data_IF_759056845580
#
_entry.id   IF_759056845580
#
_cell.length_a   1.000
_cell.length_b   1.000
_cell.length_c   1.000
_cell.angle_alpha   90.00
_cell.angle_beta   90.00
_cell.angle_gamma   90.00
#
_symmetry.space_group_name_H-M   'P 1'
#
loop_
_entity.id
_entity.type
_entity.pdbx_description
1 polymer ?
#
# COMPACT_ATOMS: atom_id res chain seq x y z
N UNK A 1 -5.71 49.88 10.13
CA UNK A 1 -6.91 48.09 11.40
C UNK A 1 -6.67 47.00 10.21
N UNK A 2 -7.10 47.15 8.97
CA UNK A 2 -7.37 46.41 7.58
C UNK A 2 -6.10 45.57 7.31
N UNK A 3 -5.02 45.83 7.09
CA UNK A 3 -3.49 45.16 7.55
C UNK A 3 -3.21 44.36 8.66
N UNK A 4 -3.19 45.10 9.80
CA UNK A 4 -3.68 44.86 11.03
C UNK A 4 -4.34 43.27 11.31
N UNK A 5 -5.23 43.38 10.90
CA UNK A 5 -6.40 42.41 10.74
C UNK A 5 -6.03 41.19 9.48
N UNK A 6 -5.51 41.50 8.50
CA UNK A 6 -4.82 40.31 7.12
C UNK A 6 -3.68 40.08 8.06
N UNK A 7 -2.93 40.73 8.67
CA UNK A 7 -1.59 40.28 9.13
C UNK A 7 -2.11 39.14 10.00
N UNK A 8 -2.81 39.13 11.10
CA UNK A 8 -3.15 38.44 12.07
C UNK A 8 -4.02 37.17 11.49
N UNK A 9 -4.73 37.28 10.69
CA UNK A 9 -5.38 36.48 10.04
C UNK A 9 -4.23 35.54 9.07
N UNK A 10 -3.41 35.83 8.21
CA UNK A 10 -2.11 35.42 7.80
C UNK A 10 -1.65 34.42 8.83
N UNK A 11 -1.29 35.05 10.12
CA UNK A 11 -0.60 34.32 11.28
C UNK A 11 -1.33 33.14 12.18
N UNK A 12 -2.59 33.28 12.04
CA UNK A 12 -3.67 32.02 11.99
C UNK A 12 -3.76 31.03 11.24
N UNK A 13 -3.26 31.19 9.87
CA UNK A 13 -3.04 30.19 9.13
C UNK A 13 -2.28 29.02 9.87
N UNK A 14 -2.53 27.63 9.39
CA UNK A 14 -1.66 26.16 10.00
C UNK A 14 -0.60 27.05 9.14
N UNK A 15 0.74 27.25 9.59
CA UNK A 15 1.98 27.36 9.21
C UNK A 15 2.26 25.72 8.32
N UNK A 16 2.31 26.32 7.50
CA UNK A 16 2.78 24.92 6.20
C UNK A 16 3.85 23.88 6.81
N UNK A 17 3.62 22.90 7.57
CA UNK A 17 4.32 21.83 8.29
C UNK A 17 5.52 21.45 7.21
N UNK A 18 6.72 22.17 6.86
CA UNK A 18 7.68 21.38 6.12
C UNK A 18 7.57 20.02 6.48
N UNK A 19 7.34 19.15 5.67
CA UNK A 19 7.92 17.72 5.47
C UNK A 19 9.19 17.69 5.73
N UNK A 20 9.93 17.00 6.29
CA UNK A 20 11.24 16.59 6.60
C UNK A 20 11.29 14.29 6.03
N UNK A 21 12.16 14.11 5.73
CA UNK A 21 12.61 12.89 5.46
C UNK A 21 12.89 12.32 6.63
N UNK A 22 12.04 10.92 6.98
CA UNK A 22 12.45 10.16 7.96
C UNK A 22 14.01 9.60 8.24
N UNK A 23 14.67 9.07 8.81
CA UNK A 23 15.64 8.32 9.08
C UNK A 23 15.88 7.43 8.21
N UNK A 24 14.91 6.36 7.23
CA UNK A 24 15.18 5.85 6.66
C UNK A 24 15.04 6.22 5.16
N UNK A 25 14.10 7.08 4.85
CA UNK A 25 14.30 7.83 3.51
C UNK A 25 15.32 8.73 3.10
N UNK A 26 16.11 9.50 4.34
CA UNK A 26 17.58 10.19 4.65
C UNK A 26 18.52 8.99 4.18
N UNK A 27 18.05 7.50 4.45
CA UNK A 27 19.27 6.52 4.10
C UNK A 27 19.45 6.25 2.45
N UNK A 28 17.81 6.03 2.44
CA UNK A 28 17.61 5.81 0.84
C UNK A 28 18.02 6.51 -0.08
N UNK A 29 17.63 8.36 0.35
CA UNK A 29 18.15 9.63 -0.66
C UNK A 29 19.75 9.35 -0.79
N UNK A 30 20.26 9.10 0.21
CA UNK A 30 21.86 9.17 0.02
C UNK A 30 22.18 8.21 -0.72
N UNK A 31 21.80 6.34 -0.62
CA UNK A 31 22.28 5.45 -1.49
C UNK A 31 21.71 6.03 -2.94
N UNK A 32 21.02 6.51 -3.55
CA UNK A 32 20.64 6.68 -4.48
C UNK A 32 21.01 7.31 -5.18
N UNK A 33 21.49 8.77 -4.19
CA UNK A 33 22.23 9.71 -5.19
C UNK A 33 23.66 9.14 -5.60
N UNK A 34 24.22 8.32 -4.45
CA UNK A 34 25.69 7.33 -5.02
C UNK A 34 25.48 6.54 -6.16
N UNK A 35 24.17 5.90 -5.80
CA UNK A 35 24.25 5.19 -7.78
C UNK A 35 23.96 5.73 -8.38
N UNK A 36 23.61 6.92 -8.87
CA UNK A 36 23.02 7.71 -9.75
C UNK A 36 24.29 8.55 -10.10
N UNK A 37 25.44 8.90 -9.27
CA UNK A 37 26.81 9.52 -9.18
C UNK A 37 27.81 8.39 -10.02
N UNK A 38 27.38 7.13 -9.56
CA UNK A 38 28.61 6.29 -10.10
C UNK A 38 28.52 5.70 -11.64
N UNK A 39 27.33 6.51 -12.41
CA UNK A 39 26.62 6.38 -13.57
C UNK A 39 25.92 5.20 -13.80
N UNK A 40 25.12 4.79 -13.14
CA UNK A 40 24.46 4.00 -13.11
C UNK A 40 22.73 4.32 -13.60
N UNK A 41 21.96 4.23 -13.79
CA UNK A 41 20.72 4.05 -14.32
C UNK A 41 19.59 3.60 -14.24
N UNK A 42 19.68 2.68 -13.22
CA UNK A 42 18.61 2.10 -12.66
C UNK A 42 18.69 1.65 -11.00
N UNK A 43 17.94 1.45 -9.95
CA UNK A 43 18.08 0.86 -8.79
C UNK A 43 16.45 0.59 -8.47
N UNK A 44 16.31 -0.07 -7.32
CA UNK A 44 15.50 -0.55 -6.68
C UNK A 44 15.50 -0.10 -5.27
N UNK A 45 13.69 0.34 -4.85
CA UNK A 45 13.38 0.66 -3.70
C UNK A 45 12.75 -0.64 -3.03
N UNK A 46 12.96 -1.22 -2.53
CA UNK A 46 12.51 -2.40 -1.69
C UNK A 46 11.88 -1.91 -0.28
N UNK A 47 10.62 -1.87 0.27
CA UNK A 47 9.95 -1.22 1.32
C UNK A 47 8.64 -1.78 1.42
N UNK A 48 8.23 -1.92 2.72
CA UNK A 48 7.18 -2.86 3.58
C UNK A 48 6.08 -1.61 2.69
N UNK A 49 4.75 -2.35 2.90
CA UNK A 49 4.00 -1.19 3.01
C UNK A 49 3.58 -0.39 3.73
N UNK A 50 3.25 0.81 3.76
CA UNK A 50 2.78 1.83 4.67
C UNK A 50 3.94 2.55 5.23
N UNK A 51 5.39 2.33 4.88
CA UNK A 51 6.63 3.03 5.21
C UNK A 51 6.88 4.07 4.86
N UNK A 52 6.08 4.76 3.45
CA UNK A 52 5.92 5.86 3.36
C UNK A 52 7.41 6.02 1.80
N UNK A 53 7.19 4.71 0.26
CA UNK A 53 7.62 4.95 -0.47
C UNK A 53 7.36 6.16 -1.48
N UNK A 54 6.58 6.39 -1.45
CA UNK A 54 5.68 7.51 -2.49
C UNK A 54 6.68 8.77 -1.86
N UNK A 55 6.58 9.29 -0.53
CA UNK A 55 7.26 10.01 -0.16
C UNK A 55 8.96 10.17 -0.24
N UNK A 56 9.16 8.94 0.10
CA UNK A 56 11.05 8.70 -0.09
C UNK A 56 11.08 9.33 -1.68
N UNK A 57 10.74 8.52 -2.43
CA UNK A 57 11.06 8.76 -3.96
C UNK A 57 10.49 10.70 -4.48
N UNK A 58 9.63 10.86 -3.86
CA UNK A 58 9.63 12.12 -3.69
C UNK A 58 10.44 13.61 -3.14
N UNK A 59 11.43 13.20 -2.39
CA UNK A 59 12.09 13.30 -1.26
C UNK A 59 13.47 13.42 -2.22
N UNK A 60 13.52 12.19 -2.77
CA UNK A 60 14.77 11.73 -3.66
C UNK A 60 14.83 12.46 -4.93
N UNK A 61 14.00 12.42 -5.75
CA UNK A 61 13.58 13.24 -7.08
C UNK A 61 13.99 14.60 -6.73
N UNK A 62 13.23 14.99 -5.73
CA UNK A 62 13.52 16.42 -5.32
C UNK A 62 15.29 16.91 -4.89
N UNK A 63 15.62 16.21 -4.15
CA UNK A 63 17.22 16.32 -3.91
C UNK A 63 18.28 15.77 -5.19
N UNK A 64 17.48 15.32 -5.89
CA UNK A 64 18.44 14.97 -7.03
C UNK A 64 18.35 15.97 -8.36
N UNK A 65 17.18 16.49 -8.31
CA UNK A 65 16.98 18.11 -9.24
C UNK A 65 17.47 18.93 -8.78
N UNK A 66 18.01 18.96 -7.50
CA UNK A 66 19.19 20.60 -6.92
C UNK A 66 20.62 20.14 -7.00
N UNK A 67 20.75 18.91 -7.59
CA UNK A 67 22.08 18.29 -7.30
C UNK A 67 22.62 18.61 -9.03
N UNK A 68 24.05 19.18 -8.65
CA UNK A 68 24.55 19.18 -10.05
C UNK A 68 24.72 18.15 -11.50
N UNK A 69 23.93 17.94 -12.28
CA UNK A 69 24.21 17.16 -13.13
C UNK A 69 25.77 16.13 -13.27
N UNK A 70 25.83 15.01 -12.93
CA UNK A 70 27.20 14.30 -12.74
C UNK A 70 27.38 13.87 -14.11
N UNK A 71 28.63 13.87 -14.89
CA UNK A 71 29.12 13.79 -16.00
C UNK A 71 28.43 12.34 -17.15
N UNK A 72 28.36 11.39 -15.96
CA UNK A 72 28.20 10.42 -16.50
C UNK A 72 26.70 10.51 -17.25
N UNK A 73 25.89 11.36 -16.58
CA UNK A 73 24.51 11.66 -17.65
C UNK A 73 24.48 12.38 -18.82
N UNK A 74 23.31 12.32 -19.27
CA UNK A 74 23.61 13.45 -20.62
C UNK A 74 22.72 14.48 -20.13
N UNK A 75 21.38 14.06 -19.38
CA UNK A 75 21.16 15.45 -18.80
C UNK A 75 20.53 15.46 -17.39
N UNK A 76 20.51 16.46 -17.11
CA UNK A 76 20.04 16.95 -15.58
C UNK A 76 18.63 16.17 -15.53
N UNK A 77 17.83 15.67 -14.49
CA UNK A 77 16.74 15.44 -13.67
C UNK A 77 15.75 16.50 -14.12
N UNK A 78 15.12 16.90 -14.65
CA UNK A 78 13.64 17.90 -15.29
C UNK A 78 12.12 17.84 -15.05
N UNK A 79 12.35 16.23 -15.92
CA UNK A 79 11.01 15.62 -16.30
C UNK A 79 10.98 14.34 -15.89
N UNK A 80 10.08 14.23 -15.03
CA UNK A 80 9.60 12.96 -13.79
C UNK A 80 8.04 12.20 -14.52
N UNK A 81 8.57 10.70 -14.62
CA UNK A 81 6.93 10.38 -14.80
C UNK A 81 6.94 9.23 -13.91
N UNK A 82 5.60 9.04 -13.32
CA UNK A 82 5.47 8.41 -11.84
C UNK A 82 4.51 7.59 -12.73
N UNK A 83 4.78 6.22 -12.73
CA UNK A 83 3.47 4.87 -13.25
C UNK A 83 2.95 4.10 -12.40
N UNK A 84 2.19 3.94 -12.10
CA UNK A 84 0.84 2.98 -11.49
C UNK A 84 0.32 1.82 -11.90
N UNK A 85 -0.36 1.43 -11.07
CA UNK A 85 -1.05 0.78 -11.50
C UNK A 85 -2.51 0.66 -11.75
N UNK A 86 -3.00 1.86 -10.58
CA UNK A 86 -4.26 2.62 -10.71
C UNK A 86 -4.62 3.84 -10.46
N UNK A 87 -5.48 4.50 -10.95
CA UNK A 87 -5.60 5.90 -11.11
C UNK A 87 -5.62 6.71 -9.65
N UNK A 88 -5.85 6.07 -8.61
CA UNK A 88 -5.99 6.44 -7.46
C UNK A 88 -4.74 6.79 -6.94
N UNK A 89 -3.68 5.64 -7.18
CA UNK A 89 -2.07 5.60 -6.31
C UNK A 89 -2.07 6.74 -7.36
N UNK A 90 -2.58 7.28 -8.38
CA UNK A 90 -1.49 8.14 -9.50
C UNK A 90 -1.96 9.45 -8.46
N UNK A 91 -3.18 9.66 -8.24
CA UNK A 91 -3.61 11.01 -7.78
C UNK A 91 -2.84 11.07 -6.53
N UNK A 92 -2.74 10.02 -5.78
CA UNK A 92 -2.04 10.03 -4.46
C UNK A 92 -1.00 10.63 -4.27
N UNK A 93 -0.25 9.66 -5.51
CA UNK A 93 1.24 9.83 -5.51
C UNK A 93 1.73 11.53 -5.92
N UNK A 94 0.52 11.93 -6.98
CA UNK A 94 0.63 13.50 -7.14
C UNK A 94 0.13 14.31 -6.37
N UNK A 95 -0.53 14.10 -5.60
CA UNK A 95 -0.59 14.73 -4.25
C UNK A 95 0.35 14.71 -3.33
N UNK A 96 1.18 13.65 -2.90
CA UNK A 96 2.08 13.64 -2.02
C UNK A 96 3.34 14.14 -3.05
N UNK A 97 4.05 14.22 -3.51
CA UNK A 97 4.87 14.98 -4.87
C UNK A 97 4.57 16.43 -4.72
N UNK A 98 3.72 16.93 -5.10
CA UNK A 98 3.06 18.15 -4.47
C UNK A 98 3.23 18.87 -3.45
N UNK A 99 2.84 18.16 -2.10
CA UNK A 99 3.12 18.04 -0.79
C UNK A 99 4.82 18.37 -0.48
N UNK A 100 5.70 17.93 -0.56
CA UNK A 100 7.12 17.53 -0.79
C UNK A 100 8.00 18.23 -1.85
N UNK A 101 7.83 18.32 -2.95
CA UNK A 101 8.28 19.50 -3.47
C UNK A 101 7.62 20.95 -4.35
N UNK A 102 6.71 20.73 -3.79
CA UNK A 102 6.15 22.32 -4.06
C UNK A 102 5.80 22.64 -5.27
N UNK A 103 4.72 23.68 -5.63
CA UNK A 103 4.75 24.66 -7.15
C UNK A 103 5.50 26.10 -7.16
N UNK A 104 6.09 26.30 -6.05
CA UNK A 104 7.04 27.51 -6.00
C UNK A 104 7.80 27.81 -7.01
N UNK A 105 8.28 27.25 -7.24
CA UNK A 105 8.83 26.99 -8.52
C UNK A 105 8.55 26.73 -9.87
N UNK A 106 7.39 26.71 -9.93
CA UNK A 106 7.33 26.47 -11.37
C UNK A 106 6.82 24.75 -11.85
N UNK A 107 6.76 24.46 -10.76
CA UNK A 107 6.51 23.34 -10.93
C UNK A 107 5.15 22.51 -11.17
N UNK A 108 4.99 22.12 -12.36
CA UNK A 108 3.52 21.51 -12.55
C UNK A 108 3.16 19.80 -12.29
N UNK A 109 2.15 19.22 -12.19
CA UNK A 109 1.69 18.04 -11.72
C UNK A 109 0.60 17.51 -13.06
N UNK A 110 0.82 16.97 -13.25
CA UNK A 110 -0.45 15.60 -14.54
C UNK A 110 -0.34 14.83 -14.46
N UNK A 111 -1.96 14.83 -15.35
CA UNK A 111 -2.04 13.07 -14.61
C UNK A 111 -2.33 12.34 -16.18
N UNK A 112 -2.88 11.42 -16.30
CA UNK A 112 -2.76 10.42 -17.55
C UNK A 112 -3.59 9.16 -17.16
N UNK A 113 -4.75 9.25 -17.14
CA UNK A 113 -5.35 8.06 -17.12
C UNK A 113 -6.81 8.63 -16.85
N UNK A 114 -7.89 7.09 -17.76
CA UNK A 114 -8.97 7.53 -18.10
C UNK A 114 -9.18 8.06 -18.83
N UNK A 115 -9.83 9.63 -18.31
CA UNK A 115 -10.29 10.95 -19.48
C UNK A 115 -9.41 11.97 -18.80
N UNK A 116 -8.25 11.69 -18.25
CA UNK A 116 -7.49 12.45 -17.81
C UNK A 116 -6.26 12.61 -18.95
N UNK A 117 -5.18 13.85 -19.20
CA UNK A 117 -4.44 13.74 -20.26
C UNK A 117 -3.50 15.34 -19.95
N UNK A 118 -3.32 15.61 -18.74
CA UNK A 118 -2.41 16.79 -18.53
C UNK A 118 -1.16 16.06 -18.70
N UNK A 119 -0.64 16.32 -20.12
CA UNK A 119 0.66 16.00 -20.12
C UNK A 119 1.81 17.15 -20.39
N UNK A 120 1.13 17.99 -20.33
CA UNK A 120 2.37 19.68 -20.51
C UNK A 120 2.30 19.92 -19.24
N UNK A 121 3.20 18.93 -18.22
CA UNK A 121 4.00 19.03 -17.22
C UNK A 121 5.21 18.89 -16.75
N UNK A 122 5.84 19.09 -15.47
CA UNK A 122 7.26 18.32 -14.83
C UNK A 122 7.28 16.95 -13.98
N UNK A 123 6.27 16.86 -13.66
CA UNK A 123 6.02 15.50 -12.94
C UNK A 123 4.28 14.79 -13.68
N UNK A 124 4.35 13.82 -14.24
CA UNK A 124 3.50 13.29 -15.01
C UNK A 124 3.18 11.81 -14.27
N UNK A 125 1.82 12.08 -13.70
CA UNK A 125 1.52 10.47 -13.18
C UNK A 125 0.60 9.95 -14.25
N UNK A 126 0.73 8.71 -14.12
CA UNK A 126 0.21 7.78 -14.84
C UNK A 126 0.06 6.36 -14.85
N UNK A 127 -1.22 5.73 -15.32
CA UNK A 127 -1.54 4.52 -15.18
C UNK A 127 -1.02 3.52 -16.11
N UNK A 128 -0.28 2.61 -16.13
CA UNK A 128 0.13 1.71 -16.87
C UNK A 128 -0.43 1.18 -18.02
N UNK A 129 -1.76 0.70 -17.51
CA UNK A 129 -2.75 0.50 -18.87
C UNK A 129 -3.09 1.40 -19.99
N UNK A 130 -3.08 2.98 -19.13
CA UNK A 130 -3.21 3.92 -20.39
C UNK A 130 -1.88 4.35 -21.32
N UNK A 131 -0.91 4.69 -20.45
CA UNK A 131 0.66 4.68 -20.90
C UNK A 131 1.26 3.56 -21.87
N UNK A 132 0.91 2.48 -21.59
CA UNK A 132 1.21 1.30 -22.84
C UNK A 132 0.31 0.81 -24.04
N UNK A 133 -0.74 1.94 -23.83
CA UNK A 133 -1.28 1.84 -25.22
C UNK A 133 -0.52 2.64 -26.72
N UNK A 134 -0.45 1.89 -27.31
CA UNK A 134 0.19 2.26 -28.93
C UNK A 134 0.14 3.61 -29.24
N UNK A 135 -1.15 4.45 -29.25
CA UNK A 135 -1.34 5.49 -29.90
C UNK A 135 -1.06 6.70 -28.58
N UNK A 136 -1.13 6.33 -27.30
CA UNK A 136 -0.05 7.20 -25.94
C UNK A 136 0.82 7.19 -26.19
N UNK A 137 1.65 5.96 -26.30
CA UNK A 137 3.02 5.61 -26.47
C UNK A 137 4.14 6.45 -27.56
N UNK A 138 3.23 6.48 -28.84
CA UNK A 138 4.02 6.94 -29.32
C UNK A 138 3.91 8.94 -29.55
N UNK A 139 2.86 9.26 -28.72
CA UNK A 139 2.70 10.92 -28.66
C UNK A 139 4.59 11.39 -27.60
N UNK A 140 4.68 10.24 -27.03
CA UNK A 140 5.99 10.56 -26.35
C UNK A 140 7.43 10.32 -26.98
N UNK A 141 8.06 11.05 -27.10
CA UNK A 141 9.81 10.29 -27.39
C UNK A 141 10.33 9.85 -26.50
N UNK A 142 10.93 9.06 -27.15
CA UNK A 142 12.01 8.16 -25.53
C UNK A 142 12.82 8.69 -24.93
N UNK A 143 13.25 10.19 -25.10
CA UNK A 143 13.83 11.12 -24.50
C UNK A 143 12.78 12.08 -23.44
N UNK A 144 11.54 12.12 -23.24
CA UNK A 144 10.25 12.86 -23.12
C UNK A 144 10.54 12.76 -21.56
N UNK A 145 11.35 11.88 -20.32
CA UNK A 145 11.45 11.80 -19.22
C UNK A 145 12.85 11.97 -18.55
N UNK A 146 13.09 12.42 -18.07
CA UNK A 146 14.85 12.45 -17.42
C UNK A 146 15.08 10.99 -16.36
N UNK A 147 13.63 11.04 -15.24
CA UNK A 147 13.79 9.89 -14.43
C UNK A 147 12.50 9.47 -14.60
N UNK A 148 12.21 7.91 -14.42
CA UNK A 148 10.93 7.16 -14.46
C UNK A 148 10.90 6.29 -13.29
N UNK A 149 9.22 6.28 -12.52
CA UNK A 149 9.32 5.70 -11.45
C UNK A 149 8.45 4.54 -11.83
N UNK A 150 8.75 3.18 -11.36
CA UNK A 150 7.76 2.34 -11.38
C UNK A 150 7.21 1.92 -10.26
N UNK A 151 5.97 2.13 -9.61
CA UNK A 151 5.55 1.64 -8.58
C UNK A 151 4.63 0.24 -8.52
N UNK A 152 4.83 -0.62 -7.50
CA UNK A 152 5.03 -2.09 -7.57
C UNK A 152 5.55 -2.87 -9.11
N UNK A 153 6.54 -2.71 -9.08
CA UNK A 153 8.04 -3.23 -9.66
C UNK A 153 7.75 -4.18 -10.11
N UNK A 154 7.55 -4.70 -8.73
CA UNK A 154 7.27 -6.68 -9.14
C UNK A 154 6.46 -6.81 -10.15
N UNK A 155 5.76 -6.47 -10.45
CA UNK A 155 4.75 -6.58 -12.01
C UNK A 155 5.33 -6.30 -13.06
N UNK A 156 6.50 -5.52 -12.84
CA UNK A 156 6.96 -5.04 -14.29
C UNK A 156 7.49 -6.56 -14.99
N UNK A 157 7.78 -7.52 -14.92
CA UNK A 157 7.20 -8.85 -15.70
C UNK A 157 5.88 -9.28 -17.01
N UNK A 158 5.38 -7.92 -16.85
CA UNK A 158 3.93 -7.68 -17.44
C UNK A 158 4.34 -7.36 -18.73
N UNK A 159 3.87 -7.65 -20.05
CA UNK A 159 3.74 -6.92 -21.63
C UNK A 159 3.62 -5.16 -21.53
N UNK A 160 3.30 -5.19 -20.56
CA UNK A 160 2.76 -3.36 -20.44
C UNK A 160 3.90 -2.76 -19.79
N UNK A 161 4.71 -3.63 -19.24
CA UNK A 161 5.85 -2.82 -18.64
C UNK A 161 7.24 -3.27 -19.44
N UNK A 162 7.21 -3.90 -20.15
CA UNK A 162 8.33 -4.12 -20.82
C UNK A 162 8.12 -3.42 -22.25
N UNK A 163 7.09 -3.07 -22.90
CA UNK A 163 6.72 -2.37 -23.49
C UNK A 163 7.16 -0.73 -22.96
N UNK A 164 6.83 -0.01 -22.09
CA UNK A 164 7.48 1.07 -21.62
C UNK A 164 8.89 0.67 -21.42
N UNK A 165 9.15 0.11 -20.30
CA UNK A 165 10.81 0.13 -20.37
C UNK A 165 11.20 0.36 -21.95
N UNK A 166 11.14 -0.66 -22.55
CA UNK A 166 11.70 -0.72 -24.54
C UNK A 166 11.62 0.56 -24.90
N UNK A 167 10.61 1.61 -24.42
CA UNK A 167 10.30 2.91 -25.50
C UNK A 167 11.13 3.31 -24.34
N UNK A 168 11.47 4.05 -23.50
CA UNK A 168 11.42 5.32 -22.93
C UNK A 168 12.79 5.12 -22.70
N UNK A 169 14.07 6.12 -22.59
CA UNK A 169 15.23 6.13 -22.25
C UNK A 169 15.75 7.24 -21.28
N UNK A 170 15.29 7.19 -19.95
CA UNK A 170 15.36 8.22 -19.34
C UNK A 170 17.03 8.31 -18.58
N UNK A 171 17.63 9.04 -17.59
CA UNK A 171 18.91 9.45 -17.41
C UNK A 171 18.62 8.33 -16.39
N UNK A 172 17.71 7.86 -15.80
CA UNK A 172 17.89 6.98 -14.11
C UNK A 172 15.87 6.45 -14.42
N UNK A 173 15.94 4.93 -13.60
CA UNK A 173 14.92 4.17 -13.37
C UNK A 173 15.02 3.70 -11.76
N UNK A 174 13.85 4.39 -11.53
CA UNK A 174 13.62 3.53 -9.70
C UNK A 174 12.50 2.33 -9.71
N UNK A 175 12.45 1.79 -9.59
CA UNK A 175 11.58 0.55 -9.22
C UNK A 175 11.42 0.57 -7.83
N UNK A 176 10.07 0.78 -7.51
CA UNK A 176 9.43 0.41 -5.88
C UNK A 176 8.47 -0.73 -5.80
N UNK A 177 9.10 -1.43 -4.47
CA UNK A 177 8.20 -2.76 -4.18
C UNK A 177 8.05 -2.96 -2.71
N UNK A 178 6.95 -3.74 -2.07
CA UNK A 178 7.40 -4.13 -0.83
C UNK A 178 7.57 -5.91 -0.88
N UNK A 179 7.41 -6.01 -1.91
CA UNK A 179 7.27 -7.67 -2.42
C UNK A 179 8.35 -8.04 -3.52
N UNK A 180 9.78 -7.82 -3.87
CA UNK A 180 10.04 -8.34 -5.39
C UNK A 180 10.22 -9.96 -5.64
N UNK A 181 9.98 -10.74 -4.76
CA UNK A 181 10.04 -12.15 -4.54
C UNK A 181 8.79 -12.53 -5.61
N UNK A 182 8.54 -12.60 -6.59
CA UNK A 182 7.52 -13.52 -7.36
C UNK A 182 7.73 -15.33 -7.60
N UNK A 183 7.15 -15.62 -7.59
CA UNK A 183 6.26 -16.99 -8.08
C UNK A 183 6.51 -17.41 -9.48
N UNK A 184 6.76 -16.27 -10.41
CA UNK A 184 6.47 -16.56 -11.63
C UNK A 184 7.49 -16.59 -12.93
N UNK A 185 8.47 -16.89 -12.04
CA UNK A 185 10.26 -17.15 -12.44
C UNK A 185 10.88 -15.35 -12.89
N UNK A 186 10.09 -14.58 -12.95
CA UNK A 186 10.72 -12.51 -13.45
C UNK A 186 11.17 -12.79 -12.51
N UNK A 187 12.62 -12.34 -12.57
CA UNK A 187 13.18 -11.66 -11.70
C UNK A 187 13.15 -9.91 -11.85
N UNK A 188 12.68 -9.40 -10.60
CA UNK A 188 12.93 -7.75 -10.83
C UNK A 188 14.03 -7.04 -10.68
N UNK A 189 14.78 -7.98 -9.64
CA UNK A 189 15.99 -7.49 -9.69
C UNK A 189 17.13 -7.47 -10.87
N UNK A 190 16.86 -8.56 -11.94
CA UNK A 190 17.85 -7.96 -12.93
C UNK A 190 17.19 -6.84 -13.77
N UNK A 191 15.82 -6.81 -13.71
CA UNK A 191 15.08 -5.73 -14.47
C UNK A 191 15.55 -4.25 -14.10
N UNK A 192 16.81 -4.18 -12.86
CA UNK A 192 17.48 -3.04 -11.98
C UNK A 192 18.60 -3.09 -11.85
N UNK A 193 19.31 -3.94 -12.87
CA UNK A 193 20.55 -4.47 -12.72
C UNK A 193 21.06 -4.90 -11.33
N UNK A 194 20.54 -5.51 -10.49
CA UNK A 194 20.58 -6.12 -9.16
C UNK A 194 21.23 -4.75 -8.27
N UNK A 195 20.66 -3.54 -8.45
CA UNK A 195 20.96 -2.41 -7.84
C UNK A 195 19.52 -2.14 -6.85
N UNK A 196 20.16 -2.40 -5.80
CA UNK A 196 19.24 -1.83 -4.35
C UNK A 196 19.68 -0.60 -3.69
N UNK A 197 18.68 0.37 -3.70
CA UNK A 197 19.20 1.58 -3.30
C UNK A 197 18.90 1.58 -1.86
N UNK A 198 17.92 1.10 -1.23
CA UNK A 198 17.34 0.32 -0.23
C UNK A 198 16.52 -0.69 0.26
N UNK A 199 16.53 -1.17 1.29
CA UNK A 199 15.40 -2.35 1.28
C UNK A 199 15.31 -2.22 2.90
N UNK A 200 14.21 -2.26 3.27
CA UNK A 200 13.40 -2.80 4.29
C UNK A 200 11.78 -3.52 4.38
N UNK A 201 12.25 -4.47 5.17
CA UNK A 201 11.33 -5.57 5.14
C UNK A 201 10.29 -5.04 6.10
N UNK A 202 9.02 -5.71 6.39
CA UNK A 202 8.05 -5.54 7.74
C UNK A 202 8.27 -5.26 8.88
N UNK A 203 9.57 -6.35 9.49
CA UNK A 203 9.92 -6.96 10.51
C UNK A 203 10.92 -5.83 10.57
N UNK A 204 11.89 -5.30 9.89
CA UNK A 204 12.57 -4.08 10.35
C UNK A 204 11.68 -2.52 10.27
N UNK A 205 10.43 -2.32 9.60
CA UNK A 205 10.05 -1.41 9.69
C UNK A 205 9.36 -1.21 10.86
N UNK A 206 9.02 -2.57 11.90
CA UNK A 206 8.32 -2.27 13.36
C UNK A 206 9.11 -1.97 14.12
N UNK A 207 10.34 -3.04 14.27
CA UNK A 207 11.62 -2.41 14.98
C UNK A 207 11.90 -0.65 14.92
N UNK A 208 11.84 -0.33 13.61
CA UNK A 208 12.65 0.88 13.48
C UNK A 208 11.29 1.91 13.65
N UNK A 209 10.36 1.56 14.29
CA UNK A 209 8.75 2.22 15.32
C UNK A 209 8.25 3.05 14.09
N UNK A 210 8.47 2.52 12.50
CA UNK A 210 8.08 3.08 11.17
C UNK A 210 6.85 3.30 10.93
N UNK A 211 6.23 1.41 11.65
CA UNK A 211 4.60 1.05 11.26
C UNK A 211 3.65 1.24 13.03
N UNK A 212 2.70 0.56 12.81
CA UNK A 212 1.93 0.35 13.92
C UNK A 212 2.31 -0.75 14.32
N UNK A 213 2.56 -1.55 15.71
CA UNK A 213 2.80 -2.82 16.55
C UNK A 213 1.22 -3.31 15.96
N UNK A 214 1.49 -4.48 15.80
CA UNK A 214 0.30 -5.47 16.11
C UNK A 214 -0.11 -6.81 17.02
N UNK A 215 -1.33 -7.06 17.30
CA UNK A 215 -1.49 -8.02 17.60
C UNK A 215 -2.53 -9.60 16.54
N UNK A 216 -1.65 -10.28 16.02
CA UNK A 216 -2.00 -11.66 15.64
C UNK A 216 -2.94 -12.71 15.72
N UNK A 217 -4.09 -13.11 15.46
CA UNK A 217 -4.60 -14.34 16.40
C UNK A 217 -5.34 -14.99 15.12
N UNK A 218 -4.64 -16.24 14.93
CA UNK A 218 -5.61 -17.01 14.23
C UNK A 218 -6.18 -17.60 14.96
N UNK A 219 -7.60 -17.90 14.54
CA UNK A 219 -8.59 -18.45 15.17
C UNK A 219 -9.49 -19.71 14.41
N UNK A 220 -9.33 -20.40 14.81
CA UNK A 220 -10.01 -22.09 14.44
C UNK A 220 -11.61 -21.38 13.60
N UNK A 221 -11.83 -21.76 12.80
CA UNK A 221 -13.41 -21.49 12.13
C UNK A 221 -14.24 -22.94 12.59
N UNK A 222 -15.82 -22.34 12.75
CA UNK A 222 -16.50 -23.31 13.01
C UNK A 222 -16.67 -24.19 12.48
N UNK A 223 -16.57 -25.86 13.28
CA UNK A 223 -17.00 -27.03 12.96
C UNK A 223 -18.44 -26.84 12.70
N UNK A 224 -18.91 -27.00 11.72
CA UNK A 224 -20.35 -27.80 11.43
C UNK A 224 -20.56 -29.15 11.45
N UNK A 225 -21.00 -29.94 12.08
CA UNK A 225 -21.19 -31.12 12.01
C UNK A 225 -19.92 -32.13 11.47
N UNK A 226 -19.61 -33.59 12.49
CA UNK A 226 -18.11 -33.89 12.86
C UNK A 226 -17.72 -34.30 11.61
N UNK A 227 -18.36 -33.78 10.14
CA UNK A 227 -17.53 -33.94 8.83
C UNK A 227 -16.97 -32.98 8.72
N UNK A 228 -15.40 -33.15 8.41
CA UNK A 228 -14.57 -32.14 7.94
C UNK A 228 -14.62 -31.49 6.84
N UNK A 229 -15.81 -30.72 6.42
CA UNK A 229 -16.37 -30.23 5.36
C UNK A 229 -14.32 -29.16 4.86
N UNK A 230 -14.06 -30.04 3.91
CA UNK A 230 -12.91 -29.71 3.05
C UNK A 230 -13.17 -28.48 2.20
N UNK A 231 -14.39 -28.16 1.98
CA UNK A 231 -14.84 -27.01 0.94
C UNK A 231 -15.34 -25.83 1.64
N UNK A 232 -14.36 -25.16 1.96
CA UNK A 232 -14.47 -23.68 2.25
C UNK A 232 -15.14 -22.66 1.36
N UNK A 233 -15.90 -23.09 0.41
CA UNK A 233 -16.55 -22.08 -0.60
C UNK A 233 -17.85 -22.30 -0.23
N UNK A 234 -18.29 -23.23 0.91
CA UNK A 234 -19.67 -23.22 1.03
C UNK A 234 -20.57 -22.01 1.21
N UNK A 235 -21.17 -21.17 0.64
CA UNK A 235 -21.87 -19.80 0.80
C UNK A 235 -22.68 -19.85 1.87
N UNK A 236 -23.38 -21.07 2.03
CA UNK A 236 -24.54 -21.20 3.09
C UNK A 236 -23.62 -21.13 4.99
N UNK A 237 -22.28 -22.16 5.02
CA UNK A 237 -21.59 -21.48 5.76
C UNK A 237 -21.39 -20.96 6.13
N UNK A 238 -20.43 -19.82 4.95
CA UNK A 238 -19.83 -18.46 5.16
C UNK A 238 -20.59 -17.43 5.57
N UNK A 239 -21.66 -17.38 5.11
CA UNK A 239 -23.06 -16.51 5.99
C UNK A 239 -24.01 -16.72 7.37
N UNK A 240 -23.57 -18.36 7.65
CA UNK A 240 -24.24 -18.78 8.87
C UNK A 240 -24.81 -17.85 9.82
N UNK A 241 -25.41 -17.81 10.83
CA UNK A 241 -25.74 -16.59 11.72
C UNK A 241 -24.59 -17.00 12.83
N UNK A 242 -24.35 -18.55 12.88
CA UNK A 242 -23.17 -19.24 13.92
C UNK A 242 -22.34 -18.90 14.02
N UNK A 243 -21.90 -18.88 12.38
CA UNK A 243 -20.71 -17.98 12.20
C UNK A 243 -20.64 -16.39 12.20
N UNK A 244 -21.59 -15.82 11.59
CA UNK A 244 -21.39 -14.53 12.47
C UNK A 244 -21.21 -13.91 13.72
N UNK A 245 -22.13 -14.74 14.45
CA UNK A 245 -21.83 -14.54 15.95
C UNK A 245 -20.36 -15.02 16.41
N UNK A 246 -20.31 -16.06 16.29
CA UNK A 246 -18.32 -16.20 16.11
C UNK A 246 -17.22 -15.36 16.31
N UNK A 247 -17.67 -14.66 14.56
CA UNK A 247 -17.19 -13.24 14.03
C UNK A 247 -17.08 -12.42 15.01
N UNK A 248 -18.51 -12.21 15.35
CA UNK A 248 -18.83 -10.63 16.45
C UNK A 248 -18.21 -11.30 17.77
N UNK A 249 -18.14 -12.54 18.37
CA UNK A 249 -17.60 -12.56 19.89
C UNK A 249 -16.12 -12.79 20.11
N UNK A 250 -15.35 -13.31 18.92
CA UNK A 250 -13.87 -12.70 19.00
C UNK A 250 -13.67 -11.40 18.56
N UNK A 251 -13.94 -10.76 17.24
CA UNK A 251 -13.90 -9.09 17.46
C UNK A 251 -13.84 -8.62 18.96
N UNK A 252 -14.85 -8.83 19.73
CA UNK A 252 -15.27 -8.41 21.11
C UNK A 252 -14.50 -8.87 21.95
N UNK A 253 -14.22 -10.18 22.06
CA UNK A 253 -13.08 -10.75 22.70
C UNK A 253 -11.66 -10.22 22.94
N UNK A 254 -11.34 -9.58 21.71
CA UNK A 254 -9.84 -9.58 21.27
C UNK A 254 -9.53 -8.16 21.46
N UNK A 255 -10.63 -7.03 20.93
CA UNK A 255 -10.81 -5.96 21.28
C UNK A 255 -10.30 -4.63 20.06
N UNK A 256 -10.02 -3.46 20.42
CA UNK A 256 -8.81 -2.88 19.24
C UNK A 256 -8.41 -1.77 20.19
N UNK A 257 -7.44 -0.89 19.51
CA UNK A 257 -6.86 0.26 20.34
C UNK A 257 -7.70 1.38 20.12
N UNK A 258 -8.13 2.54 20.63
CA UNK A 258 -9.00 3.55 20.48
C UNK A 258 -10.06 3.37 20.62
N UNK A 259 -10.94 4.75 20.56
CA UNK A 259 -12.11 4.85 21.14
C UNK A 259 -13.03 4.08 20.59
N UNK A 260 -12.95 3.69 19.28
CA UNK A 260 -13.87 2.80 18.35
C UNK A 260 -13.41 1.87 17.59
N UNK A 261 -13.94 0.97 17.19
CA UNK A 261 -13.58 -0.02 16.15
C UNK A 261 -13.65 0.87 14.95
N UNK A 262 -12.66 0.84 13.96
CA UNK A 262 -12.23 0.86 12.55
C UNK A 262 -11.61 -0.19 12.04
N UNK A 263 -12.56 -0.51 11.07
CA UNK A 263 -11.99 -2.55 10.98
C UNK A 263 -12.81 -2.57 9.02
N UNK A 264 -11.87 -3.11 8.82
CA UNK A 264 -11.92 -3.92 7.60
C UNK A 264 -11.92 -5.52 7.94
N UNK A 265 -12.70 -5.80 6.82
CA UNK A 265 -13.16 -7.32 7.13
C UNK A 265 -13.10 -7.85 5.44
N UNK A 266 -12.31 -8.67 5.26
CA UNK A 266 -11.82 -9.65 4.05
C UNK A 266 -12.73 -10.77 3.69
N UNK A 267 -13.37 -10.51 2.84
CA UNK A 267 -14.30 -11.46 2.46
C UNK A 267 -13.94 -12.30 0.69
N UNK A 268 -14.18 -13.58 1.11
CA UNK A 268 -13.89 -14.58 -0.46
C UNK A 268 -14.97 -14.41 -1.41
N UNK A 269 -15.30 -14.01 -1.56
CA UNK A 269 -16.82 -12.95 -2.39
C UNK A 269 -17.52 -11.72 -2.34
N UNK A 270 -18.04 -11.36 -3.29
CA UNK A 270 -18.74 -10.20 -2.95
C UNK A 270 -20.24 -10.64 -2.09
N UNK A 271 -20.92 -11.60 -3.16
CA UNK A 271 -22.45 -12.02 -2.21
C UNK A 271 -22.08 -12.54 -0.37
N UNK A 272 -20.82 -12.93 -0.34
CA UNK A 272 -20.63 -13.32 1.13
C UNK A 272 -20.54 -11.63 1.78
N UNK A 273 -19.88 -10.51 1.20
CA UNK A 273 -19.76 -9.62 1.84
C UNK A 273 -21.26 -8.79 1.71
N UNK A 274 -21.54 -9.08 0.78
CA UNK A 274 -22.67 -8.04 0.63
C UNK A 274 -23.87 -9.12 1.92
N UNK A 275 -24.12 -9.98 2.41
CA UNK A 275 -25.02 -10.62 2.98
C UNK A 275 -23.98 -10.39 4.50
N UNK A 276 -23.38 -10.88 5.00
CA UNK A 276 -22.51 -10.32 5.82
C UNK A 276 -22.63 -9.26 6.48
N UNK A 277 -22.44 -7.95 5.54
CA UNK A 277 -22.89 -6.64 5.82
C UNK A 277 -23.84 -6.35 6.45
N UNK A 278 -25.23 -7.12 5.63
CA UNK A 278 -26.17 -6.95 5.89
C UNK A 278 -26.98 -7.50 7.50
N UNK A 279 -26.26 -8.82 7.96
CA UNK A 279 -26.53 -9.47 8.87
C UNK A 279 -25.69 -8.87 9.68
N UNK A 280 -24.30 -8.11 10.17
CA UNK A 280 -24.03 -7.37 10.76
C UNK A 280 -24.49 -5.80 11.59
N UNK A 281 -25.06 -5.11 10.60
CA UNK A 281 -26.15 -4.06 10.87
C UNK A 281 -27.25 -4.41 11.43
N UNK A 282 -27.85 -5.69 11.47
CA UNK A 282 -28.85 -6.13 11.82
C UNK A 282 -28.36 -6.49 13.42
N UNK A 283 -27.29 -6.43 13.59
CA UNK A 283 -26.54 -6.62 14.99
C UNK A 283 -26.63 -5.49 15.84
N UNK A 284 -26.90 -4.07 14.88
CA UNK A 284 -26.40 -3.28 15.57
C UNK A 284 -24.78 -2.68 14.84
N UNK A 285 -24.11 -3.00 14.41
CA UNK A 285 -22.98 -2.76 13.74
C UNK A 285 -23.49 -1.54 12.43
N UNK A 286 -22.24 -0.69 12.45
CA UNK A 286 -22.47 0.23 11.39
C UNK A 286 -21.46 -0.08 10.51
N UNK A 287 -21.79 -0.73 9.34
CA UNK A 287 -21.29 -1.39 8.34
C UNK A 287 -21.18 -1.14 6.80
N UNK A 288 -20.60 -1.65 5.52
CA UNK A 288 -20.85 -1.37 4.38
C UNK A 288 -19.80 -2.31 3.58
N UNK A 289 -20.14 -2.63 2.57
CA UNK A 289 -19.34 -3.74 1.52
C UNK A 289 -19.00 -2.83 0.24
N UNK A 290 -17.71 -3.00 0.20
CA UNK A 290 -17.08 -2.32 -1.62
C UNK A 290 -16.53 -2.88 -2.35
N UNK A 291 -17.12 -3.11 -3.34
CA UNK A 291 -16.37 -4.18 -4.60
C UNK A 291 -15.40 -3.56 -5.81
N UNK A 292 -14.92 -4.38 -6.38
CA UNK A 292 -14.19 -3.38 -7.89
C UNK A 292 -15.13 -2.70 -8.78
N UNK A 293 -16.49 -2.91 -8.42
CA UNK A 293 -17.27 -2.14 -9.02
C UNK A 293 -17.92 -0.80 -8.34
N UNK A 294 -17.61 -0.75 -7.44
CA UNK A 294 -17.66 0.43 -6.64
C UNK A 294 -17.18 1.69 -7.37
N UNK A 295 -17.71 3.03 -7.38
CA UNK A 295 -17.46 4.32 -8.09
C UNK A 295 -16.37 5.00 -6.97
N UNK A 296 -15.59 5.64 -7.35
CA UNK A 296 -14.72 5.86 -6.14
C UNK A 296 -14.78 7.01 -5.47
N UNK A 297 -15.93 7.53 -5.90
CA UNK A 297 -16.94 8.60 -5.29
C UNK A 297 -17.78 7.86 -3.59
N UNK A 298 -17.83 6.48 -3.75
CA UNK A 298 -18.52 5.64 -3.28
C UNK A 298 -17.22 5.10 -1.62
N UNK A 299 -16.24 4.72 -2.39
CA UNK A 299 -15.01 4.52 -2.01
C UNK A 299 -14.39 5.31 -0.90
N UNK A 300 -14.61 6.49 -1.56
CA UNK A 300 -13.90 7.70 -0.88
C UNK A 300 -14.94 8.03 0.51
N UNK A 301 -16.03 8.05 0.20
CA UNK A 301 -17.23 8.43 1.16
C UNK A 301 -17.41 7.31 2.24
N UNK A 302 -16.89 6.23 1.78
CA UNK A 302 -17.04 5.29 2.91
C UNK A 302 -15.61 5.17 3.93
N UNK A 303 -14.39 5.29 2.96
CA UNK A 303 -13.08 5.79 3.96
C UNK A 303 -13.33 6.32 4.78
N UNK A 304 -13.78 8.09 4.63
CA UNK A 304 -13.61 9.20 5.52
C UNK A 304 -15.04 8.71 6.11
N UNK A 305 -16.34 7.92 6.19
CA UNK A 305 -16.87 7.36 7.12
C UNK A 305 -16.70 6.84 8.15
N UNK A 306 -15.64 6.00 8.08
CA UNK A 306 -14.66 4.79 8.23
C UNK A 306 -13.58 5.68 9.47
N UNK A 307 -12.70 6.51 8.94
CA UNK A 307 -11.87 7.49 9.42
C UNK A 307 -12.20 8.25 10.04
N UNK A 308 -13.40 8.96 10.05
CA UNK A 308 -13.79 10.37 10.74
C UNK A 308 -14.54 9.66 12.19
N UNK A 309 -14.61 10.66 12.90
CA UNK A 309 -15.06 10.92 14.40
C UNK A 309 -16.24 10.00 14.53
N UNK A 310 -16.81 9.32 15.33
CA UNK A 310 -17.50 9.12 15.94
C UNK A 310 -19.44 9.55 15.94
N UNK A 311 -20.50 9.13 14.97
CA UNK A 311 -21.51 9.96 14.86
C UNK A 311 -22.60 9.02 14.26
N UNK A 312 -23.43 9.69 13.97
CA UNK A 312 -24.59 8.95 12.98
C UNK A 312 -24.47 8.30 11.97
N UNK A 313 -22.85 8.99 11.15
CA UNK A 313 -22.95 8.30 10.06
C UNK A 313 -21.72 7.83 9.83
N UNK A 314 -21.03 7.30 11.19
CA UNK A 314 -19.72 6.34 10.94
C UNK A 314 -20.06 5.03 10.57
N UNK A 315 -18.68 4.52 10.27
CA UNK A 315 -18.83 3.17 9.92
C UNK A 315 -17.85 2.64 10.33
N UNK A 316 -18.54 1.77 11.75
CA UNK A 316 -17.26 0.33 12.54
C UNK A 316 -16.59 -0.66 11.27
N UNK A 317 -17.29 -0.94 10.19
CA UNK A 317 -16.48 -2.14 9.73
C UNK A 317 -16.62 -1.53 7.82
N UNK A 318 -15.77 -1.87 6.99
CA UNK A 318 -16.05 -2.03 5.74
C UNK A 318 -15.60 -3.34 5.19
N UNK A 319 -16.19 -4.45 4.45
CA UNK A 319 -15.85 -5.28 3.83
C UNK A 319 -16.06 -5.45 2.73
N UNK A 320 -15.30 -6.29 2.42
CA UNK A 320 -14.58 -6.30 1.18
C UNK A 320 -13.71 -7.39 0.61
N UNK A 321 -13.86 -7.10 -0.60
CA UNK A 321 -13.25 -8.27 -1.79
C UNK A 321 -12.48 -7.84 -2.55
N UNK A 322 -10.79 -8.05 -2.42
CA UNK A 322 -10.08 -7.81 -3.64
C UNK A 322 -9.44 -6.26 -3.87
N UNK A 323 -10.50 -5.21 -3.08
CA UNK A 323 -10.04 -3.56 -3.44
C UNK A 323 -9.21 -3.13 -2.68
N UNK A 324 -8.79 -3.29 -1.58
CA UNK A 324 -8.06 -2.92 -0.39
C UNK A 324 -6.93 -3.67 -0.19
N UNK A 325 -6.58 -4.77 -1.61
CA UNK A 325 -5.28 -5.42 -1.63
C UNK A 325 -4.14 -4.11 -2.20
N UNK A 326 -4.85 -2.59 -3.31
CA UNK A 326 -4.04 -2.09 -3.79
C UNK A 326 -5.17 -0.61 -3.60
N UNK A 327 -4.63 0.66 -3.29
CA UNK A 327 -5.08 2.27 -3.43
C UNK A 327 -5.71 2.80 -2.75
N UNK A 328 -6.11 2.11 -1.79
CA UNK A 328 -7.10 2.94 -0.26
C UNK A 328 -5.87 3.15 0.90
N UNK A 329 -5.91 3.89 1.44
CA UNK A 329 -4.99 4.43 2.62
C UNK A 329 -6.06 4.74 3.46
N UNK A 330 -5.76 4.29 4.64
CA UNK A 330 -6.73 4.38 6.22
C UNK A 330 -6.06 3.99 7.33
N UNK A 331 -5.12 4.97 7.65
CA UNK A 331 -4.02 5.04 9.06
C UNK A 331 -5.12 4.85 10.27
N UNK A 332 -6.35 5.20 10.69
CA UNK A 332 -6.80 4.92 11.27
C UNK A 332 -7.53 3.68 12.17
N UNK A 333 -7.80 2.75 10.94
CA UNK A 333 -7.21 0.74 11.11
C UNK A 333 -7.09 0.28 12.39
N UNK A 334 -8.10 -0.14 13.07
CA UNK A 334 -7.26 -0.76 14.48
C UNK A 334 -7.69 -1.99 14.77
N UNK A 335 -8.50 -2.71 13.89
CA UNK A 335 -8.82 -3.91 13.63
C UNK A 335 -9.10 -4.77 12.23
N UNK A 336 -8.58 -5.76 11.76
CA UNK A 336 -8.51 -6.05 10.39
C UNK A 336 -9.14 -7.80 10.37
N UNK A 337 -9.89 -8.18 10.09
CA UNK A 337 -10.52 -9.34 10.24
C UNK A 337 -10.13 -10.11 8.84
N UNK A 338 -9.60 -11.21 8.92
CA UNK A 338 -10.07 -12.10 7.50
C UNK A 338 -10.74 -13.16 7.47
N UNK A 339 -11.78 -14.05 7.02
CA UNK A 339 -12.23 -14.49 6.80
C UNK A 339 -12.20 -15.53 5.35
N UNK A 340 -11.24 -15.23 4.45
CA UNK A 340 -11.18 -15.83 3.77
C UNK A 340 -9.74 -16.50 3.53
N UNK A 341 -9.29 -17.75 3.16
CA UNK A 341 -7.88 -17.69 3.21
C UNK A 341 -7.00 -17.32 2.15
N UNK A 342 -5.85 -17.05 2.77
CA UNK A 342 -5.09 -16.12 2.43
C UNK A 342 -3.89 -17.10 1.62
N UNK A 343 -3.82 -16.98 0.54
CA UNK A 343 -3.03 -18.18 -0.18
C UNK A 343 -1.23 -17.51 -0.91
N UNK A 344 -1.39 -16.19 -0.62
CA UNK A 344 -0.01 -15.66 -1.08
C UNK A 344 -0.08 -14.75 0.28
N UNK A 345 1.52 -14.78 0.79
CA UNK A 345 2.41 -14.07 1.36
C UNK A 345 2.21 -12.72 1.09
N UNK A 346 2.66 -12.39 0.10
CA UNK A 346 2.33 -10.86 -0.67
C UNK A 346 0.90 -10.30 -0.87
N UNK A 347 -0.46 -10.86 -0.85
CA UNK A 347 -1.21 -10.63 -0.79
C UNK A 347 -1.66 -9.99 0.43
N UNK A 348 -1.48 -11.06 1.50
CA UNK A 348 -1.75 -10.52 3.41
C UNK A 348 -0.77 -9.62 3.57
N UNK A 349 0.45 -9.51 3.37
CA UNK A 349 1.37 -8.17 3.73
C UNK A 349 0.66 -7.25 3.21
N UNK A 350 0.41 -7.20 1.76
CA UNK A 350 -0.29 -6.22 1.24
C UNK A 350 -1.48 -5.10 1.92
N UNK A 351 -2.24 -6.11 1.91
CA UNK A 351 -3.68 -5.96 3.33
C UNK A 351 -3.55 -5.51 4.47
N UNK A 352 -2.25 -5.93 5.35
CA UNK A 352 -1.71 -6.31 6.39
C UNK A 352 -1.34 -4.73 6.57
N UNK A 353 -0.48 -4.47 5.79
CA UNK A 353 0.03 -3.45 5.88
C UNK A 353 -0.41 -1.66 5.12
N UNK A 354 -1.46 -2.12 5.28
CA UNK A 354 -2.67 -1.04 5.49
C UNK A 354 -3.30 -0.52 6.65
N UNK A 355 -3.66 -1.54 7.63
CA UNK A 355 -3.68 -1.83 8.91
C UNK A 355 -2.26 -0.90 9.58
N UNK A 356 -1.28 -1.02 9.12
CA UNK A 356 0.05 -0.84 10.22
C UNK A 356 0.17 0.41 10.31
N UNK A 357 -0.42 1.34 9.18
CA UNK A 357 0.22 3.00 9.00
C UNK A 357 -0.49 3.29 10.64
N UNK A 358 0.73 4.37 11.15
CA UNK A 358 0.23 5.03 12.17
C UNK A 358 -0.30 5.85 12.38
N UNK A 359 -1.56 6.11 13.73
CA UNK A 359 -2.36 7.37 13.70
C UNK A 359 -2.72 7.63 15.20
N UNK A 360 -2.54 8.86 15.29
CA UNK A 360 -2.89 9.25 16.85
C UNK A 360 -3.49 9.08 17.57
N UNK A 361 -4.52 8.08 17.40
CA UNK A 361 -5.81 7.23 18.49
C UNK A 361 -5.46 5.76 18.37
N UNK A 362 -4.36 5.86 17.72
CA UNK A 362 -4.17 4.36 17.71
C UNK A 362 -2.57 3.68 18.35
N UNK A 363 -2.61 2.40 19.04
CA UNK A 363 -1.40 1.98 19.71
C UNK A 363 -1.00 0.88 18.79
N UNK A 364 -1.70 -0.06 18.68
CA UNK A 364 -1.61 -1.03 18.07
C UNK A 364 -3.05 -1.72 16.78
N UNK A 365 -3.10 -2.57 16.25
CA UNK A 365 -3.68 -3.54 15.20
C UNK A 365 -3.93 -4.53 15.95
N UNK A 366 -5.13 -4.90 16.06
CA UNK A 366 -5.67 -6.51 15.97
C UNK A 366 -6.07 -7.07 14.55
N UNK A 367 -5.53 -8.47 14.30
CA UNK A 367 -5.77 -9.16 13.55
C UNK A 367 -6.60 -10.25 13.96
N UNK A 368 -7.42 -10.35 13.02
CA UNK A 368 -8.08 -11.64 13.45
C UNK A 368 -8.27 -12.59 12.05
N UNK A 369 -7.59 -13.62 12.06
CA UNK A 369 -7.31 -14.88 10.86
C UNK A 369 -8.05 -16.07 11.20
N UNK A 370 -9.47 -15.65 10.34
CA UNK A 370 -10.30 -17.00 10.92
C UNK A 370 -9.85 -18.58 9.85
N UNK A 371 -9.02 -18.90 10.49
CA UNK A 371 -8.04 -20.33 9.50
C UNK A 371 -9.03 -21.32 9.94
N UNK A 372 -9.54 -21.79 8.63
CA UNK A 372 -10.17 -23.15 8.48
C UNK A 372 -8.92 -23.80 8.07
N UNK A 373 -9.20 -25.06 8.03
CA UNK A 373 -7.90 -26.30 8.08
C UNK A 373 -6.96 -26.02 7.08
N UNK A 374 -6.37 -24.95 6.85
CA UNK A 374 -5.82 -24.62 5.19
C UNK A 374 -3.99 -25.22 5.44
N UNK A 375 -3.84 -25.96 4.68
CA UNK A 375 -2.67 -26.79 4.26
C UNK A 375 -1.52 -25.50 4.49
N UNK A 376 -1.66 -24.54 3.81
CA UNK A 376 -0.78 -23.55 3.67
C UNK A 376 -0.94 -22.28 4.84
N UNK A 377 -1.31 -22.94 5.78
CA UNK A 377 -0.93 -21.88 7.48
C UNK A 377 0.50 -21.15 7.56
N UNK A 378 1.50 -22.17 7.18
CA UNK A 378 2.58 -21.79 7.19
C UNK A 378 3.39 -19.73 6.61
N UNK A 379 2.25 -20.11 5.88
CA UNK A 379 2.71 -18.83 4.78
C UNK A 379 2.91 -17.16 5.40
N UNK A 380 1.56 -17.60 6.29
CA UNK A 380 1.72 -16.11 6.84
C UNK A 380 3.06 -15.76 7.93
N UNK A 381 3.20 -16.58 9.10
CA UNK A 381 4.68 -16.69 9.84
C UNK A 381 5.87 -16.27 9.04
N UNK A 382 5.71 -16.79 7.70
CA UNK A 382 7.07 -16.72 6.55
C UNK A 382 6.51 -15.07 6.56
N UNK A 383 5.68 -14.74 5.88
CA UNK A 383 5.22 -13.37 5.64
C UNK A 383 5.58 -11.96 6.82
N UNK A 384 5.24 -12.62 7.95
CA UNK A 384 5.40 -11.87 9.37
C UNK A 384 6.89 -11.75 9.53
N UNK A 385 7.79 -12.78 9.03
CA UNK A 385 9.26 -13.18 9.69
C UNK A 385 10.10 -12.69 8.85
N UNK A 386 9.92 -12.40 7.29
CA UNK A 386 11.08 -12.52 6.58
C UNK A 386 11.40 -13.34 6.37
N UNK A 387 11.54 -14.20 6.56
CA UNK A 387 12.13 -15.21 6.00
C UNK A 387 11.61 -15.82 4.40
N UNK A 388 12.61 -15.84 3.88
CA UNK A 388 12.80 -16.01 2.29
C UNK A 388 13.33 -17.59 1.86
N UNK A 389 13.11 -18.42 2.74
CA UNK A 389 13.81 -19.82 2.73
C UNK A 389 12.87 -20.85 2.70
N UNK A 390 11.65 -20.44 2.87
CA UNK A 390 10.99 -20.90 2.32
C UNK A 390 10.87 -22.87 3.25
N UNK A 391 11.70 -23.02 4.19
CA UNK A 391 11.79 -24.12 4.35
C UNK A 391 10.59 -24.09 5.92
N UNK A 392 10.20 -25.20 5.81
CA UNK A 392 8.83 -25.82 6.67
C UNK A 392 9.40 -26.44 8.06
N UNK A 393 11.37 -26.67 7.83
CA UNK A 393 11.71 -26.77 9.27
C UNK A 393 11.90 -25.99 10.24
N UNK A 394 12.54 -24.85 9.74
CA UNK A 394 12.83 -23.48 9.92
C UNK A 394 11.55 -22.48 10.05
N UNK A 395 10.55 -22.82 9.98
CA UNK A 395 9.28 -21.99 10.07
C UNK A 395 8.46 -22.97 11.14
N UNK A 396 8.90 -24.21 11.37
CA UNK A 396 8.02 -24.76 13.10
C UNK A 396 9.06 -24.24 13.94
N UNK A 397 10.54 -23.95 13.82
CA UNK A 397 11.23 -23.67 14.66
C UNK A 397 11.08 -22.09 14.92
N UNK A 398 10.32 -21.19 14.04
CA UNK A 398 9.57 -19.53 14.73
C UNK A 398 8.65 -19.79 14.73
N UNK A 399 7.89 -20.28 14.45
CA UNK A 399 6.09 -20.60 15.20
C UNK A 399 6.42 -21.42 16.90
N UNK A 400 7.53 -21.86 17.01
CA UNK A 400 7.53 -22.28 18.00
C UNK A 400 8.42 -21.61 19.07
N UNK A 401 9.30 -20.78 18.72
CA UNK A 401 9.62 -19.30 19.41
C UNK A 401 8.89 -18.36 19.60
N UNK A 402 7.82 -18.04 19.20
CA UNK A 402 6.76 -17.38 19.39
C UNK A 402 6.26 -16.04 18.90
N UNK A 403 6.22 -15.19 20.48
CA UNK A 403 6.71 -14.09 19.99
C UNK A 403 8.11 -13.12 20.41
N UNK A 404 8.77 -13.87 20.09
CA UNK A 404 10.39 -13.17 20.01
C UNK A 404 10.68 -13.07 18.67
N UNK A 405 10.00 -13.72 17.84
CA UNK A 405 10.51 -13.69 16.40
C UNK A 405 9.10 -13.25 15.45
N UNK A 406 7.93 -13.34 15.39
CA UNK A 406 7.04 -12.18 14.98
C UNK A 406 6.64 -11.30 15.57
N UNK A 407 6.83 -9.81 15.19
CA UNK A 407 6.94 -8.37 15.66
C UNK A 407 5.56 -8.39 15.64
N UNK A 408 4.71 -8.55 16.90
CA UNK A 408 3.28 -8.28 17.43
C UNK A 408 3.22 -8.65 18.78
#
# INVERSE_FOLDING_TARGET
ELQRKAKAFISSLPQKVELKPNKMQESFIKRLEEIYRSGQNRALLISATGTGKTYAAAFAVKHLMEQKRPEHHKRPIKKVLFVVHREQIAIQAKNSFARVIGSEDGQTYGLLSGNHKDTDCTFLFSTIQTLSLDRVLKDFSPDSFDFIIIDEAHRSGANSYDKIMAHFRPEFWLGMTATPERTDDKDVFEKFNHQIAYEIRLKDALDYNLLCPFHYHGISDLKINDEEQKDVSNFTFLTSDERVRHVLQKAEEFKFSGERVKGLIFCSSIEEAKVLSEKLNQQNLRTTYLTGNSKPEERLAAVDRLAGANGPHALDYILTVDIFNEGVDIPEINQVIFLRPTQSPIIFTQQLGRGLRKASDKEYVVILDFIANYEKNYLIPVALSGDNSFDKDSMRKLVMLGTKVIPG
#
